data_IF_350775103770
#
_entry.id   IF_350775103770
#
_cell.length_a   1.000
_cell.length_b   1.000
_cell.length_c   1.000
_cell.angle_alpha   90.00
_cell.angle_beta   90.00
_cell.angle_gamma   90.00
#
_symmetry.space_group_name_H-M   'P 1'
#
loop_
_entity.id
_entity.type
_entity.pdbx_description
1 polymer ?
#
# COMPACT_ATOMS: atom_id res chain seq x y z
N UNK A 1 -7.01 8.52 -37.48
CA UNK A 1 -6.66 7.48 -36.58
C UNK A 1 -7.08 5.95 -37.18
N UNK A 2 -7.84 5.64 -37.66
CA UNK A 2 -7.94 4.00 -38.24
C UNK A 2 -6.63 3.52 -39.21
N UNK A 3 -6.55 4.54 -39.93
CA UNK A 3 -5.38 4.20 -40.96
C UNK A 3 -3.83 4.08 -40.66
N UNK A 4 -3.93 4.82 -39.20
CA UNK A 4 -2.12 4.35 -39.21
C UNK A 4 -1.86 3.29 -38.41
N UNK A 5 -0.91 2.94 -38.73
CA UNK A 5 0.16 1.97 -37.83
C UNK A 5 0.12 2.50 -36.53
N UNK A 6 0.63 1.33 -35.98
CA UNK A 6 0.10 0.76 -34.12
C UNK A 6 0.45 1.39 -33.37
N UNK A 7 1.83 2.13 -33.57
CA UNK A 7 2.97 2.71 -32.84
C UNK A 7 2.62 4.23 -33.10
N UNK A 8 2.16 4.46 -33.78
CA UNK A 8 1.87 6.09 -34.80
C UNK A 8 0.31 6.40 -33.50
N UNK A 9 -0.38 5.36 -33.53
CA UNK A 9 -1.68 5.36 -32.72
C UNK A 9 -1.26 5.39 -31.39
N UNK A 10 -0.78 4.80 -30.70
CA UNK A 10 -0.39 4.79 -29.32
C UNK A 10 0.54 5.99 -29.07
N UNK A 11 1.38 6.41 -30.07
CA UNK A 11 1.71 8.02 -29.42
C UNK A 11 0.87 9.25 -29.85
N UNK A 12 -0.08 9.14 -30.76
CA UNK A 12 -1.22 10.29 -30.51
C UNK A 12 -2.03 10.14 -29.48
N UNK A 13 -2.40 8.87 -29.09
CA UNK A 13 -3.09 8.24 -27.77
C UNK A 13 -2.57 8.63 -26.43
N UNK A 14 -1.07 8.98 -26.90
CA UNK A 14 0.27 9.61 -25.40
C UNK A 14 -0.27 10.81 -25.59
N UNK A 15 -0.62 11.90 -26.17
CA UNK A 15 -0.36 13.29 -26.37
C UNK A 15 -2.01 13.58 -25.77
N UNK A 16 -2.80 12.81 -25.56
CA UNK A 16 -4.40 12.84 -25.09
C UNK A 16 -4.34 12.71 -23.12
N UNK A 17 -4.73 14.01 -22.81
CA UNK A 17 -5.17 13.85 -21.05
C UNK A 17 -6.36 12.91 -20.98
N UNK A 18 -6.05 12.70 -19.96
CA UNK A 18 -7.06 11.55 -19.37
C UNK A 18 -9.00 11.62 -19.87
N UNK A 19 -9.26 12.66 -19.50
CA UNK A 19 -10.90 13.09 -20.14
C UNK A 19 -10.97 12.83 -21.45
N UNK A 20 -9.55 12.92 -22.18
CA UNK A 20 -10.19 12.59 -23.76
C UNK A 20 -9.99 11.54 -23.93
N UNK A 21 -8.63 10.93 -23.60
CA UNK A 21 -8.84 8.79 -23.92
C UNK A 21 -10.00 8.28 -23.31
N UNK A 22 -10.65 8.49 -21.93
CA UNK A 22 -11.84 8.00 -21.21
C UNK A 22 -12.92 8.47 -22.34
N UNK A 23 -12.94 9.48 -22.75
CA UNK A 23 -13.96 9.79 -24.32
C UNK A 23 -13.38 9.29 -25.66
N UNK A 24 -12.11 8.42 -26.06
CA UNK A 24 -11.78 8.03 -26.91
C UNK A 24 -12.44 6.01 -26.63
N UNK A 25 -12.39 5.95 -25.35
CA UNK A 25 -12.62 4.65 -25.39
C UNK A 25 -14.00 4.54 -24.84
N UNK A 26 -15.20 5.25 -24.76
CA UNK A 26 -16.42 5.67 -25.29
C UNK A 26 -16.91 5.66 -26.31
N UNK A 27 -16.22 6.46 -27.43
CA UNK A 27 -16.73 6.51 -28.77
C UNK A 27 -16.59 5.42 -29.71
N UNK A 28 -16.25 4.23 -29.63
CA UNK A 28 -16.50 2.80 -30.27
C UNK A 28 -15.54 1.17 -29.93
N UNK A 29 -15.78 0.54 -29.67
CA UNK A 29 -15.07 -0.98 -29.46
C UNK A 29 -14.05 -0.83 -29.84
N UNK A 30 -13.73 -0.32 -31.21
CA UNK A 30 -12.06 -0.66 -31.53
C UNK A 30 -10.93 0.55 -30.82
N UNK A 31 -11.52 1.49 -30.20
CA UNK A 31 -10.30 2.55 -29.76
C UNK A 31 -10.44 2.26 -27.82
N UNK A 32 -11.65 1.47 -27.59
CA UNK A 32 -11.82 0.78 -26.21
C UNK A 32 -10.97 -0.57 -26.57
N UNK A 33 -10.89 -2.03 -27.52
CA UNK A 33 -9.81 -2.75 -27.36
C UNK A 33 -8.42 -2.07 -27.67
N UNK A 34 -8.29 -1.07 -28.53
CA UNK A 34 -6.95 -0.57 -28.68
C UNK A 34 -6.21 0.03 -26.89
N UNK A 35 -7.04 0.76 -26.65
CA UNK A 35 -6.54 1.70 -24.75
C UNK A 35 -6.36 0.62 -24.23
N UNK A 36 -7.19 -0.49 -24.22
CA UNK A 36 -7.11 -1.52 -23.27
C UNK A 36 -5.83 -2.81 -23.70
N UNK A 37 -5.86 -2.89 -24.85
CA UNK A 37 -4.74 -4.14 -24.96
C UNK A 37 -3.32 -3.32 -25.08
N UNK A 38 -3.18 -2.26 -24.82
CA UNK A 38 -2.00 -0.97 -24.88
C UNK A 38 -1.48 -0.46 -23.43
N UNK A 39 -2.50 -0.77 -22.49
CA UNK A 39 -2.99 -0.17 -21.52
C UNK A 39 -1.58 0.26 -20.33
N UNK A 40 -0.71 -0.60 -20.64
CA UNK A 40 0.46 -0.91 -19.51
C UNK A 40 1.65 0.33 -20.71
N UNK A 41 1.45 0.39 -21.50
CA UNK A 41 2.29 1.37 -22.78
C UNK A 41 1.63 3.07 -22.54
N UNK A 42 0.17 2.94 -22.65
CA UNK A 42 -0.84 4.14 -22.52
C UNK A 42 -0.82 4.54 -21.23
N UNK A 43 0.37 3.89 -20.15
CA UNK A 43 0.06 4.40 -18.40
C UNK A 43 -0.31 5.60 -17.99
N UNK A 44 -1.37 6.34 -18.58
CA UNK A 44 -1.70 7.62 -17.67
C UNK A 44 -2.53 7.48 -16.89
N UNK A 45 -1.65 7.16 -15.44
CA UNK A 45 -1.81 7.28 -13.90
C UNK A 45 -2.24 8.60 -14.01
N UNK A 46 -3.69 9.48 -13.43
CA UNK A 46 -3.76 10.30 -13.00
C UNK A 46 -2.96 10.06 -11.85
N UNK A 47 -2.12 11.13 -11.17
CA UNK A 47 -1.49 11.52 -10.26
C UNK A 47 -2.19 12.18 -9.56
N UNK A 48 -2.71 11.15 -8.21
CA UNK A 48 -3.35 12.00 -6.76
C UNK A 48 -2.56 11.70 -5.84
N UNK A 49 -2.40 13.20 -5.16
CA UNK A 49 -1.91 13.26 -3.87
C UNK A 49 -1.80 11.69 -2.95
N UNK A 50 -3.22 11.98 -3.08
CA UNK A 50 -3.60 10.64 -1.55
C UNK A 50 -4.83 10.10 -2.10
N UNK A 51 -4.72 8.63 -1.45
CA UNK A 51 -5.56 7.84 -1.19
C UNK A 51 -6.40 7.53 0.06
N UNK A 52 -7.37 7.55 0.79
CA UNK A 52 -8.06 7.65 2.53
C UNK A 52 -9.18 6.58 1.96
N UNK A 53 -9.17 5.80 3.23
CA UNK A 53 -10.33 5.43 3.80
C UNK A 53 -10.94 6.16 5.20
N UNK A 54 -11.94 6.21 5.43
CA UNK A 54 -12.48 6.86 6.49
C UNK A 54 -11.85 8.12 6.85
N UNK A 55 -12.22 8.88 6.15
CA UNK A 55 -12.28 10.45 6.28
C UNK A 55 -13.42 10.98 6.77
N UNK A 56 -12.68 12.08 7.51
CA UNK A 56 -14.48 12.99 8.48
C UNK A 56 -14.31 14.12 7.48
N UNK A 57 -15.50 13.64 6.78
CA UNK A 57 -16.01 14.78 5.81
C UNK A 57 -16.38 16.61 6.39
N UNK A 58 -16.11 16.20 7.82
CA UNK A 58 -16.86 17.92 8.02
C UNK A 58 -14.99 18.48 7.88
N UNK A 59 -14.12 17.66 8.02
CA UNK A 59 -12.35 18.54 7.57
C UNK A 59 -12.21 18.64 6.81
N UNK A 60 -13.13 18.47 5.70
CA UNK A 60 -12.95 19.08 4.45
C UNK A 60 -13.29 20.49 3.72
N UNK A 61 -12.13 21.01 3.36
CA UNK A 61 -12.71 22.70 2.80
C UNK A 61 -13.84 22.35 1.54
N UNK A 62 -13.64 21.40 0.68
CA UNK A 62 -13.74 21.54 -0.79
C UNK A 62 -14.23 20.04 -1.35
N UNK A 63 -15.08 19.20 -1.40
CA UNK A 63 -15.24 18.10 -1.70
C UNK A 63 -16.33 17.74 -2.77
N UNK A 64 -15.99 16.79 -3.76
CA UNK A 64 -16.95 16.12 -4.69
C UNK A 64 -17.22 14.90 -4.23
N UNK A 65 -18.92 14.43 -4.07
CA UNK A 65 -19.47 13.17 -3.99
C UNK A 65 -19.49 12.49 -5.15
N UNK A 66 -18.81 11.31 -5.59
CA UNK A 66 -19.25 10.64 -6.74
C UNK A 66 -19.98 9.62 -6.00
N UNK A 67 -21.41 9.58 -6.42
CA UNK A 67 -22.15 8.71 -6.61
C UNK A 67 -22.51 7.59 -7.65
N UNK A 68 -21.85 6.82 -7.95
CA UNK A 68 -22.10 5.97 -9.11
C UNK A 68 -23.64 5.13 -9.04
N UNK A 69 -24.13 5.42 -10.19
CA UNK A 69 -25.25 4.78 -10.11
C UNK A 69 -25.82 3.33 -11.15
N UNK A 70 -26.48 2.67 -10.19
CA UNK A 70 -27.07 1.90 -10.77
C UNK A 70 -27.63 1.65 -12.36
N UNK A 71 -27.11 0.82 -13.33
CA UNK A 71 -27.10 0.69 -14.75
C UNK A 71 -25.99 2.00 -15.81
N UNK A 72 -24.80 1.99 -15.11
CA UNK A 72 -24.04 2.88 -15.88
C UNK A 72 -22.82 1.91 -16.24
N UNK A 73 -23.01 0.98 -15.78
CA UNK A 73 -21.71 -0.14 -15.97
C UNK A 73 -22.62 -1.75 -16.19
N UNK A 74 -22.76 -2.33 -17.47
CA UNK A 74 -23.03 -3.57 -17.99
C UNK A 74 -22.10 -4.54 -17.92
N UNK A 75 -22.05 -5.04 -16.13
CA UNK A 75 -21.29 -5.88 -15.69
C UNK A 75 -21.42 -7.91 -15.77
N UNK A 76 -20.76 -8.05 -16.53
CA UNK A 76 -21.56 -9.81 -16.86
C UNK A 76 -20.03 -10.50 -15.55
N UNK A 77 -20.62 -10.70 -14.87
CA UNK A 77 -20.26 -11.83 -13.80
C UNK A 77 -20.16 -13.14 -14.44
N UNK A 78 -19.09 -13.86 -14.27
CA UNK A 78 -19.10 -15.02 -14.78
C UNK A 78 -20.11 -15.88 -13.34
N UNK A 79 -20.39 -17.25 -14.39
CA UNK A 79 -21.44 -17.94 -13.41
C UNK A 79 -20.58 -18.71 -11.78
N UNK A 80 -19.42 -18.96 -12.11
CA UNK A 80 -18.83 -18.91 -10.98
C UNK A 80 -18.44 -18.29 -9.64
N UNK A 81 -19.11 -16.73 -10.22
CA UNK A 81 -18.87 -15.63 -9.14
C UNK A 81 -20.56 -15.89 -8.59
N UNK A 82 -21.75 -15.60 -9.68
CA UNK A 82 -22.98 -15.73 -9.27
C UNK A 82 -23.41 -16.84 -8.01
N UNK A 83 -22.40 -18.00 -8.20
CA UNK A 83 -22.76 -19.24 -7.35
C UNK A 83 -22.51 -18.93 -5.57
N UNK A 84 -21.02 -17.70 -5.88
CA UNK A 84 -20.46 -17.24 -4.27
C UNK A 84 -21.75 -16.33 -3.79
N UNK A 85 -22.42 -15.16 -4.51
CA UNK A 85 -23.32 -14.69 -4.21
C UNK A 85 -24.69 -15.21 -3.25
N UNK A 86 -25.19 -16.65 -3.74
CA UNK A 86 -26.59 -17.48 -2.95
C UNK A 86 -25.64 -17.88 -2.09
N UNK A 87 -24.45 -17.94 -1.75
CA UNK A 87 -24.22 -18.50 -0.02
C UNK A 87 -24.29 -17.27 0.77
N UNK A 88 -24.58 -18.00 2.15
CA UNK A 88 -25.21 -17.42 3.23
C UNK A 88 -23.99 -16.31 3.56
N UNK A 89 -22.39 -16.70 3.28
CA UNK A 89 -20.94 -16.19 3.28
C UNK A 89 -21.55 -14.89 2.81
N UNK A 90 -22.38 -15.00 1.52
CA UNK A 90 -21.90 -13.63 1.17
C UNK A 90 -22.36 -12.15 2.37
N UNK A 91 -22.92 -12.42 3.02
CA UNK A 91 -23.55 -11.68 4.27
C UNK A 91 -22.28 -10.94 5.06
N UNK A 92 -20.89 -11.67 4.91
CA UNK A 92 -19.71 -11.74 5.43
C UNK A 92 -18.82 -10.79 4.54
N UNK A 93 -19.01 -10.67 3.44
CA UNK A 93 -17.96 -9.76 2.79
C UNK A 93 -18.09 -8.19 2.62
N UNK A 94 -17.82 -7.74 3.82
CA UNK A 94 -17.59 -6.70 3.77
C UNK A 94 -16.46 -6.18 2.74
N UNK A 95 -16.74 -4.32 1.67
CA UNK A 95 -15.30 -3.85 0.80
C UNK A 95 -14.55 -3.79 1.53
N UNK A 96 -14.96 -3.09 2.94
CA UNK A 96 -13.52 -2.65 3.71
C UNK A 96 -13.73 -3.69 5.28
N UNK A 97 -12.79 -3.75 5.63
CA UNK A 97 -12.60 -4.38 7.22
C UNK A 97 -12.37 -2.71 8.02
N UNK A 98 -12.92 -2.60 9.42
CA UNK A 98 -12.75 -1.57 9.77
C UNK A 98 -11.85 -2.64 11.30
N UNK A 99 -11.83 -1.70 12.43
CA UNK A 99 -11.74 -2.16 14.03
C UNK A 99 -12.78 -2.09 14.48
N UNK A 100 -13.05 -3.27 15.36
CA UNK A 100 -13.88 -3.57 16.34
C UNK A 100 -14.48 -2.24 16.80
N UNK A 101 -13.81 -1.35 16.86
CA UNK A 101 -14.00 0.15 18.01
C UNK A 101 -14.90 0.77 16.77
N UNK A 102 -14.65 0.93 15.31
CA UNK A 102 -15.51 1.55 14.33
C UNK A 102 -16.51 1.58 13.60
N UNK A 103 -16.85 0.01 14.18
CA UNK A 103 -18.40 -0.13 14.02
C UNK A 103 -19.45 0.22 13.34
N UNK A 104 -19.34 1.27 14.26
CA UNK A 104 -20.70 2.34 14.22
C UNK A 104 -20.83 3.75 13.55
N UNK A 105 -19.40 3.60 11.99
CA UNK A 105 -19.50 4.69 11.02
C UNK A 105 -19.97 3.50 10.04
N UNK A 106 -20.88 3.26 9.91
CA UNK A 106 -21.69 2.81 8.58
C UNK A 106 -21.74 4.00 7.00
N UNK A 107 -20.48 4.97 7.48
CA UNK A 107 -20.77 6.39 6.35
C UNK A 107 -19.18 6.22 5.69
N UNK A 108 -18.72 4.92 6.13
CA UNK A 108 -16.91 4.97 5.49
C UNK A 108 -17.07 5.28 3.99
N UNK A 109 -15.99 6.38 3.47
CA UNK A 109 -15.99 6.52 1.92
C UNK A 109 -14.15 6.56 1.68
N UNK A 110 -14.25 6.22 0.38
CA UNK A 110 -13.21 6.15 -0.29
C UNK A 110 -12.84 7.75 -0.48
N UNK A 111 -12.52 8.23 -0.06
CA UNK A 111 -11.59 9.64 -0.01
C UNK A 111 -10.40 9.92 -0.88
N UNK A 112 -10.34 10.73 -2.76
CA UNK A 112 -9.25 10.84 -3.13
C UNK A 112 -9.14 12.36 -3.36
N UNK A 113 -7.72 12.66 -2.75
CA UNK A 113 -7.39 14.41 -2.75
C UNK A 113 -6.35 13.94 -4.40
N UNK A 114 -6.72 14.82 -4.80
CA UNK A 114 -6.01 15.74 -5.74
C UNK A 114 -4.49 16.41 -5.72
N UNK A 115 -3.96 16.14 -6.51
CA UNK A 115 -2.57 16.88 -6.20
C UNK A 115 -3.04 18.89 -7.31
N UNK A 116 -2.59 19.62 -5.88
CA UNK A 116 -2.97 20.53 -6.43
C UNK A 116 -1.95 21.24 -7.49
N UNK A 117 -2.48 21.76 -8.37
CA UNK A 117 -1.85 22.86 -9.50
C UNK A 117 -2.73 23.89 -9.40
N UNK A 118 -1.96 24.64 -9.25
CA UNK A 118 -2.52 26.34 -8.87
C UNK A 118 -3.03 27.31 -9.94
N UNK A 119 -3.54 25.99 -11.38
CA UNK A 119 -3.61 26.84 -12.34
C UNK A 119 -5.61 25.91 -12.24
N UNK A 120 -6.20 25.38 -11.72
CA UNK A 120 -7.30 24.70 -11.84
C UNK A 120 -8.08 25.27 -10.26
N UNK A 121 -8.33 26.71 -10.10
CA UNK A 121 -8.67 26.89 -8.91
C UNK A 121 -10.25 26.54 -9.10
N UNK A 122 -11.27 26.04 -10.01
CA UNK A 122 -12.86 25.49 -9.95
C UNK A 122 -13.24 24.27 -9.90
N UNK A 123 -11.88 23.37 -9.31
CA UNK A 123 -12.63 21.95 -9.53
C UNK A 123 -12.18 21.57 -7.10
N UNK A 124 -12.56 20.44 -7.49
CA UNK A 124 -13.23 20.00 -5.90
C UNK A 124 -11.28 19.87 -6.29
N UNK A 125 -11.37 19.96 -4.56
CA UNK A 125 -9.71 19.21 -3.98
C UNK A 125 -9.76 18.21 -3.66
N UNK A 126 -11.16 17.64 -3.11
CA UNK A 126 -11.59 16.10 -2.79
C UNK A 126 -12.17 15.20 -3.51
N UNK A 127 -12.32 14.25 -3.66
CA UNK A 127 -13.64 13.23 -4.60
C UNK A 127 -13.71 12.43 -3.36
N UNK A 128 -15.04 12.14 -3.29
CA UNK A 128 -15.36 11.25 -2.03
C UNK A 128 -16.17 10.11 -3.30
N UNK A 129 -15.62 8.27 -2.92
CA UNK A 129 -16.26 7.20 -4.04
C UNK A 129 -17.38 7.14 -2.60
N UNK A 130 -18.36 7.42 -2.96
CA UNK A 130 -19.72 6.67 -1.96
C UNK A 130 -19.41 5.11 -2.49
N UNK A 131 -19.21 4.05 -1.82
CA UNK A 131 -19.05 2.65 -2.57
C UNK A 131 -19.89 1.92 -1.40
N UNK A 132 -21.00 1.23 -1.81
CA UNK A 132 -21.42 0.06 -0.63
C UNK A 132 -20.33 -0.38 0.07
N UNK A 133 -20.38 -0.29 1.53
CA UNK A 133 -19.94 -1.28 2.10
C UNK A 133 -20.16 -2.47 2.06
N UNK A 134 -21.24 -2.96 2.38
CA UNK A 134 -22.28 -4.07 1.94
C UNK A 134 -22.93 -4.23 0.81
N UNK A 135 -21.70 -4.72 0.14
CA UNK A 135 -22.86 -4.73 -1.38
C UNK A 135 -23.95 -5.66 -1.38
N UNK A 136 -25.04 -5.47 -1.44
CA UNK A 136 -26.49 -6.65 -1.19
C UNK A 136 -27.00 -7.33 -2.72
N UNK A 137 -26.33 -6.75 -3.62
CA UNK A 137 -26.47 -6.78 -4.57
C UNK A 137 -25.90 -7.05 -5.58
N UNK A 138 -25.99 -7.36 -7.17
CA UNK A 138 -24.59 -7.67 -8.07
C UNK A 138 -24.21 -6.16 -9.11
N UNK A 139 -25.19 -5.89 -8.83
CA UNK A 139 -25.36 -4.15 -9.07
C UNK A 139 -24.11 -3.29 -8.38
N UNK A 140 -24.43 -3.41 -7.27
CA UNK A 140 -23.85 -3.03 -6.60
C UNK A 140 -22.21 -3.78 -5.87
N UNK A 141 -21.85 -4.69 -6.45
CA UNK A 141 -20.65 -5.22 -7.16
C UNK A 141 -20.14 -4.69 -7.94
N UNK A 142 -21.04 -4.53 -8.52
CA UNK A 142 -20.30 -3.94 -10.51
C UNK A 142 -20.24 -2.80 -10.26
N UNK A 143 -20.78 -1.94 -9.44
CA UNK A 143 -20.32 -0.61 -9.36
C UNK A 143 -18.71 -0.45 -8.37
N UNK A 144 -18.61 -1.66 -7.16
CA UNK A 144 -17.46 -1.40 -6.89
C UNK A 144 -16.25 -2.22 -7.45
N UNK A 145 -16.81 -2.59 -8.33
CA UNK A 145 -15.36 -3.36 -9.57
C UNK A 145 -15.49 -2.26 -10.78
N UNK A 146 -16.23 -2.02 -10.86
CA UNK A 146 -16.26 -0.84 -11.92
C UNK A 146 -14.90 -0.07 -11.14
N UNK A 147 -15.43 0.70 -10.12
CA UNK A 147 -15.14 2.10 -9.68
C UNK A 147 -13.09 1.62 -9.20
N UNK A 148 -13.19 0.80 -8.69
CA UNK A 148 -12.21 0.37 -8.01
C UNK A 148 -11.23 -0.35 -9.34
N UNK A 149 -11.19 -0.76 -10.53
CA UNK A 149 -10.84 -1.30 -11.26
C UNK A 149 -10.47 0.39 -11.92
N UNK A 150 -11.05 0.99 -12.01
CA UNK A 150 -10.84 2.98 -12.13
C UNK A 150 -9.86 3.14 -11.38
N UNK A 151 -9.82 2.87 -10.49
CA UNK A 151 -7.97 3.16 -9.57
C UNK A 151 -7.15 2.59 -9.55
N UNK A 152 -7.07 1.29 -10.18
CA UNK A 152 -5.99 0.43 -10.74
C UNK A 152 -5.41 0.23 -11.45
N UNK A 153 -6.51 1.02 -12.34
CA UNK A 153 -5.70 1.07 -14.02
C UNK A 153 -5.45 2.49 -14.24
N UNK A 154 -5.56 3.42 -13.96
CA UNK A 154 -6.15 4.77 -14.47
C UNK A 154 -5.05 5.83 -13.53
N UNK A 155 -4.71 5.11 -12.31
CA UNK A 155 -4.42 6.10 -10.75
C UNK A 155 -3.10 5.75 -10.36
N UNK A 156 -1.92 7.00 -10.03
CA UNK A 156 -1.15 6.54 -9.10
C UNK A 156 -1.68 7.58 -7.99
N UNK A 157 -0.75 6.99 -6.53
CA UNK A 157 -1.07 7.81 -5.35
C UNK A 157 0.36 8.30 -4.94
N UNK A 158 0.23 9.90 -4.68
CA UNK A 158 1.84 9.52 -3.96
C UNK A 158 1.96 8.86 -2.52
N UNK A 159 0.75 8.94 -1.88
CA UNK A 159 0.08 8.55 -0.69
C UNK A 159 -0.93 7.66 -0.31
N UNK A 160 -0.91 6.39 0.22
CA UNK A 160 -2.15 6.77 0.52
C UNK A 160 -2.28 5.85 2.25
N UNK A 161 -3.29 6.44 2.96
CA UNK A 161 -3.79 6.59 4.12
C UNK A 161 -4.64 5.22 4.50
N UNK A 162 -4.33 4.34 4.80
CA UNK A 162 -5.28 3.06 5.27
C UNK A 162 -5.00 3.27 6.72
N UNK A 163 -6.04 4.10 7.42
CA UNK A 163 -6.44 4.25 9.22
C UNK A 163 -6.82 2.41 9.65
N UNK A 164 -7.48 2.98 10.61
CA UNK A 164 -7.95 1.31 10.68
C UNK A 164 -9.24 0.35 9.88
N UNK A 165 -8.47 0.97 8.78
CA UNK A 165 -9.31 0.50 7.45
C UNK A 165 -8.36 0.48 6.45
N UNK A 166 -8.93 -0.87 5.67
CA UNK A 166 -8.06 -1.70 4.55
C UNK A 166 -9.16 -2.49 3.48
N UNK A 167 -9.27 -1.86 2.18
CA UNK A 167 -10.00 -3.06 1.47
C UNK A 167 -9.64 -4.67 2.09
N UNK A 168 -11.03 -5.33 1.83
CA UNK A 168 -11.26 -6.50 1.84
C UNK A 168 -10.28 -7.46 0.78
N UNK A 169 -8.93 -7.85 0.41
CA UNK A 169 -8.24 -8.88 -0.47
C UNK A 169 -9.04 -9.83 -0.47
N UNK A 170 -10.08 -10.67 -0.02
CA UNK A 170 -10.87 -11.69 -0.60
C UNK A 170 -12.05 -11.41 -1.37
N UNK A 171 -12.62 -10.22 -1.09
CA UNK A 171 -13.35 -9.53 -2.09
C UNK A 171 -12.67 -9.29 -3.31
N UNK A 172 -11.57 -8.20 -3.09
CA UNK A 172 -10.86 -8.06 -4.58
C UNK A 172 -10.13 -8.61 -4.97
N UNK A 173 -10.15 -10.26 -4.69
CA UNK A 173 -9.76 -11.50 -5.03
C UNK A 173 -11.13 -12.08 -5.97
N UNK A 174 -11.91 -11.92 -5.47
CA UNK A 174 -13.20 -12.25 -6.09
C UNK A 174 -13.84 -11.90 -6.91
N UNK A 175 -13.71 -10.55 -7.34
CA UNK A 175 -13.62 -9.37 -8.30
C UNK A 175 -12.70 -9.20 -9.33
N UNK A 176 -11.36 -9.61 -8.94
CA UNK A 176 -10.15 -9.31 -9.72
C UNK A 176 -9.89 -10.47 -10.52
N UNK A 177 -9.50 -11.18 -9.48
CA UNK A 177 -8.68 -12.90 -10.18
C UNK A 177 -8.50 -13.18 -11.42
N UNK A 178 -9.80 -13.29 -12.29
CA UNK A 178 -10.01 -14.06 -13.43
C UNK A 178 -9.15 -13.32 -14.78
N UNK A 179 -8.61 -12.46 -14.60
CA UNK A 179 -7.91 -11.31 -15.87
C UNK A 179 -6.69 -11.25 -15.62
N UNK A 180 -5.54 -12.44 -15.90
CA UNK A 180 -4.26 -12.69 -16.06
C UNK A 180 -3.94 -11.80 -16.81
N UNK A 181 -4.42 -10.91 -17.83
CA UNK A 181 -3.58 -10.01 -18.41
C UNK A 181 -3.42 -8.59 -18.06
N UNK A 182 -4.36 -8.18 -17.03
CA UNK A 182 -4.28 -6.50 -16.11
C UNK A 182 -3.98 -6.93 -14.93
N UNK A 183 -2.61 -6.46 -14.28
CA UNK A 183 -2.56 -6.60 -12.48
C UNK A 183 -3.33 -5.35 -12.12
N UNK A 184 -4.13 -6.05 -11.27
CA UNK A 184 -5.56 -5.14 -10.71
C UNK A 184 -4.70 -4.43 -9.05
N UNK A 185 -3.68 -3.76 -9.36
CA UNK A 185 -3.48 -3.30 -7.98
C UNK A 185 -3.04 -1.58 -8.15
N UNK A 186 -3.17 -1.22 -6.65
CA UNK A 186 -3.47 -0.04 -6.74
C UNK A 186 -1.55 0.21 -6.56
N UNK A 187 -1.16 1.44 -7.45
CA UNK A 187 0.05 1.72 -7.60
C UNK A 187 0.06 3.52 -6.56
N UNK A 188 1.20 3.06 -5.34
CA UNK A 188 0.65 3.97 -4.57
C UNK A 188 2.55 4.42 -4.03
N UNK A 189 3.09 5.06 -4.16
CA UNK A 189 4.50 5.63 -3.85
C UNK A 189 4.85 5.47 -2.12
N UNK A 190 4.18 5.69 -1.46
CA UNK A 190 4.10 5.73 0.05
C UNK A 190 2.98 5.36 0.93
N UNK A 191 2.20 4.31 0.89
CA UNK A 191 1.21 3.83 1.78
C UNK A 191 1.41 3.58 3.31
N UNK A 192 0.64 4.20 4.45
CA UNK A 192 1.14 4.03 5.28
C UNK A 192 -0.50 3.56 5.90
N UNK A 193 0.02 2.35 6.79
CA UNK A 193 -1.07 1.40 7.44
C UNK A 193 -1.54 1.53 8.84
N UNK A 194 -1.91 1.30 9.13
CA UNK A 194 -2.49 1.80 11.12
C UNK A 194 -2.88 0.49 11.39
N UNK A 195 -2.21 -0.44 11.87
CA UNK A 195 -3.10 -1.58 12.43
C UNK A 195 -3.98 -1.31 13.95
N UNK A 196 -4.73 -1.84 14.03
CA UNK A 196 -5.80 -1.55 15.02
C UNK A 196 -6.01 -2.71 15.27
N UNK A 197 -6.16 -3.34 16.60
CA UNK A 197 -6.28 -4.18 17.63
C UNK A 197 -6.96 -5.37 17.07
N UNK A 198 -7.72 -5.28 16.32
CA UNK A 198 -9.21 -6.05 15.09
C UNK A 198 -8.71 -6.34 13.91
N UNK A 199 -7.74 -5.70 12.88
CA UNK A 199 -7.34 -5.96 12.11
C UNK A 199 -5.84 -7.02 11.52
N UNK A 200 -5.74 -8.49 11.68
CA UNK A 200 -4.72 -8.93 11.75
C UNK A 200 -3.65 -8.56 10.62
N UNK A 201 -1.91 -8.43 11.14
CA UNK A 201 -1.44 -8.27 10.67
C UNK A 201 -1.53 -9.09 9.12
N UNK A 202 -1.82 -10.20 9.04
CA UNK A 202 -1.95 -11.12 8.12
C UNK A 202 -2.80 -11.05 6.89
N UNK A 203 -3.55 -10.03 6.82
CA UNK A 203 -4.92 -9.44 6.86
C UNK A 203 -4.71 -8.14 5.79
N UNK A 204 -3.80 -7.62 6.54
CA UNK A 204 -3.19 -6.30 6.11
C UNK A 204 -2.30 -6.76 4.92
N UNK A 205 -1.13 -7.67 5.61
CA UNK A 205 -0.24 -8.01 4.68
C UNK A 205 -0.53 -8.65 3.28
N UNK A 206 -1.79 -9.76 3.20
CA UNK A 206 -2.52 -10.17 2.02
C UNK A 206 -2.62 -8.98 1.45
N UNK A 207 -3.36 -8.26 1.95
CA UNK A 207 -4.12 -6.66 0.96
C UNK A 207 -2.66 -6.14 -0.05
N UNK A 208 -1.64 -5.47 0.95
CA UNK A 208 -0.59 -5.15 0.90
C UNK A 208 0.47 -5.89 -0.56
N UNK A 209 0.80 -7.54 -0.37
CA UNK A 209 1.42 -8.22 -1.28
C UNK A 209 1.04 -8.23 -2.69
N UNK A 210 -0.67 -8.56 -2.12
CA UNK A 210 -1.59 -8.91 -3.97
C UNK A 210 -1.96 -7.65 -4.37
N UNK A 211 -2.38 -6.83 -4.03
CA UNK A 211 -3.13 -5.62 -3.95
C UNK A 211 -2.67 -3.97 -4.19
N UNK A 212 -1.05 -3.90 -3.79
CA UNK A 212 -0.13 -2.73 -3.86
C UNK A 212 1.04 -3.13 -4.58
N UNK A 213 0.88 -1.98 -5.06
CA UNK A 213 2.46 -2.03 -6.22
C UNK A 213 2.70 -0.91 -5.01
N UNK A 214 4.17 -0.90 -4.50
CA UNK A 214 5.07 0.30 -3.79
C UNK A 214 6.03 0.43 -4.26
N UNK A 215 6.53 1.84 -4.77
CA UNK A 215 6.91 2.68 -5.23
C UNK A 215 8.76 3.05 -4.42
N UNK A 216 8.23 3.46 -2.98
CA UNK A 216 9.09 4.19 -2.18
C UNK A 216 8.92 3.55 -0.81
N UNK A 217 7.86 4.12 -0.16
CA UNK A 217 8.02 3.04 1.20
C UNK A 217 6.76 2.90 1.56
N UNK A 218 6.93 1.73 2.08
CA UNK A 218 5.67 0.68 3.20
C UNK A 218 5.85 1.49 4.78
N UNK A 219 5.11 2.18 5.41
CA UNK A 219 4.73 2.50 6.41
C UNK A 219 3.62 1.90 7.06
N UNK A 220 4.48 0.68 8.52
CA UNK A 220 3.23 0.90 9.65
C UNK A 220 3.44 1.42 10.23
N UNK A 221 2.52 2.42 10.98
CA UNK A 221 2.19 2.89 12.59
C UNK A 221 1.63 2.13 13.56
N UNK A 222 2.23 1.27 14.43
CA UNK A 222 1.42 0.59 15.49
C UNK A 222 0.90 1.48 16.47
N UNK A 223 -0.55 1.33 16.96
CA UNK A 223 -1.06 2.43 18.40
C UNK A 223 -0.25 2.11 19.21
N UNK A 224 0.05 3.07 20.31
CA UNK A 224 0.51 2.58 21.20
C UNK A 224 0.03 1.82 22.19
N UNK A 225 -1.10 1.52 21.81
CA UNK A 225 -2.29 1.05 22.83
C UNK A 225 -2.14 -0.82 21.92
N UNK A 226 -1.53 -0.98 20.86
CA UNK A 226 -1.53 -2.05 20.21
C UNK A 226 -0.66 -3.10 21.33
N UNK A 227 -1.51 -4.45 21.43
CA UNK A 227 -1.29 -5.45 22.76
C UNK A 227 0.37 -5.61 21.92
N UNK A 228 1.57 -5.75 23.24
CA UNK A 228 2.38 -5.54 22.82
C UNK A 228 3.22 -6.88 22.57
N UNK A 229 1.97 -7.82 22.44
CA UNK A 229 2.84 -9.25 22.30
C UNK A 229 2.54 -10.20 21.34
N UNK A 230 1.30 -10.31 20.49
CA UNK A 230 1.33 -11.28 19.59
C UNK A 230 1.94 -10.92 18.06
N UNK A 231 2.50 -9.79 17.20
CA UNK A 231 3.14 -9.54 16.46
C UNK A 231 4.60 -9.72 15.80
N UNK A 232 5.39 -9.69 16.93
CA UNK A 232 6.99 -9.95 16.15
C UNK A 232 7.12 -11.08 15.23
N UNK A 233 6.65 -12.51 15.17
CA UNK A 233 7.04 -13.41 13.82
C UNK A 233 6.25 -12.81 12.67
N UNK A 234 5.59 -12.26 12.49
CA UNK A 234 5.03 -11.94 11.22
C UNK A 234 5.54 -10.87 10.98
N UNK A 235 5.74 -9.77 11.48
CA UNK A 235 6.91 -8.73 10.99
C UNK A 235 7.97 -8.94 10.90
N UNK A 236 8.71 -10.20 11.60
CA UNK A 236 10.25 -10.45 10.85
C UNK A 236 9.91 -11.11 9.71
N UNK A 237 8.72 -11.98 9.28
CA UNK A 237 8.38 -12.94 8.12
C UNK A 237 8.29 -11.56 6.81
N UNK A 238 7.55 -10.26 6.88
CA UNK A 238 7.56 -9.19 6.40
C UNK A 238 8.93 -8.60 5.59
N UNK A 239 9.66 -8.34 6.90
CA UNK A 239 10.79 -7.64 6.70
C UNK A 239 11.93 -8.81 6.31
N UNK A 240 11.85 -9.72 6.03
CA UNK A 240 13.24 -11.12 5.71
C UNK A 240 12.76 -11.94 4.02
N UNK A 241 11.17 -12.15 4.65
CA UNK A 241 10.93 -13.63 3.46
C UNK A 241 10.10 -12.87 2.46
N UNK A 242 9.33 -11.98 3.06
CA UNK A 242 8.16 -11.91 2.18
C UNK A 242 7.76 -10.30 1.34
N UNK A 243 9.26 -9.28 2.01
CA UNK A 243 9.37 -7.82 1.63
C UNK A 243 9.87 -8.00 0.52
N UNK A 244 10.38 -9.17 -0.24
CA UNK A 244 10.77 -9.12 -1.99
C UNK A 244 9.93 -7.96 -2.37
N UNK A 245 10.84 -7.21 -3.02
CA UNK A 245 9.92 -6.15 -3.94
C UNK A 245 9.76 -4.65 -3.46
N UNK A 246 9.72 -4.80 -1.65
CA UNK A 246 9.94 -3.07 -1.33
C UNK A 246 10.99 -2.68 -0.97
N UNK A 247 10.94 -1.47 -1.50
CA UNK A 247 12.42 -0.84 -1.49
C UNK A 247 12.85 -0.55 -0.15
N UNK A 248 12.10 0.05 0.47
CA UNK A 248 12.19 0.73 2.07
C UNK A 248 10.78 -0.50 2.94
N UNK A 249 11.16 -0.30 4.02
CA UNK A 249 9.74 -0.33 4.86
C UNK A 249 10.23 0.68 6.17
N UNK A 250 9.06 1.27 6.73
CA UNK A 250 9.43 2.12 8.02
C UNK A 250 8.11 1.41 8.87
N UNK A 251 8.83 0.71 10.26
CA UNK A 251 7.54 0.59 11.68
C UNK A 251 8.01 1.69 12.72
N UNK A 252 6.75 2.09 12.92
CA UNK A 252 6.47 3.16 13.60
C UNK A 252 6.05 3.03 14.81
N UNK A 253 6.33 3.58 16.14
CA UNK A 253 5.30 3.36 17.59
C UNK A 253 5.83 1.39 17.89
N UNK A 254 7.04 0.98 17.66
CA UNK A 254 7.26 -0.15 17.40
C UNK A 254 7.73 -0.28 19.49
N UNK A 255 6.93 -1.93 20.02
CA UNK A 255 7.24 -2.09 21.37
C UNK A 255 7.89 -3.46 21.36
N UNK A 256 7.96 -4.02 20.20
CA UNK A 256 8.59 -5.15 20.62
C UNK A 256 10.26 -4.79 20.18
N UNK A 257 11.15 -5.43 21.58
CA UNK A 257 12.13 -5.11 21.23
C UNK A 257 12.88 -6.41 21.03
N UNK A 258 12.15 -7.58 20.29
CA UNK A 258 12.81 -8.94 20.22
C UNK A 258 12.93 -8.90 18.52
N UNK A 259 12.18 -8.23 18.01
CA UNK A 259 12.22 -7.73 16.52
C UNK A 259 13.78 -7.72 16.22
N UNK A 260 14.30 -6.67 16.25
CA UNK A 260 15.76 -5.54 15.96
C UNK A 260 16.82 -6.98 16.53
N UNK A 261 16.35 -7.60 17.27
CA UNK A 261 17.81 -8.54 17.68
C UNK A 261 17.21 -10.10 17.15
N UNK A 262 16.66 -10.48 16.24
CA UNK A 262 15.98 -11.51 15.70
C UNK A 262 16.54 -10.50 14.08
N UNK A 263 16.51 -9.69 13.60
CA UNK A 263 16.87 -9.19 12.37
C UNK A 263 18.60 -9.51 12.30
N UNK A 264 19.06 -8.94 13.64
CA UNK A 264 20.51 -8.51 13.58
C UNK A 264 20.82 -10.69 13.41
N UNK A 265 20.07 -10.90 14.26
CA UNK A 265 20.49 -12.56 14.40
C UNK A 265 20.14 -13.66 12.46
N UNK A 266 19.71 -12.89 11.81
CA UNK A 266 18.92 -13.52 10.92
C UNK A 266 20.18 -13.17 9.79
N UNK A 267 20.37 -11.59 9.87
CA UNK A 267 21.35 -10.80 9.08
C UNK A 267 23.08 -12.01 9.08
N UNK A 268 23.23 -12.13 10.28
CA UNK A 268 24.31 -12.79 10.71
C UNK A 268 24.54 -14.55 10.42
N UNK A 269 23.59 -15.22 10.54
CA UNK A 269 23.50 -16.41 10.54
C UNK A 269 22.38 -17.06 9.57
N UNK A 270 21.56 -16.56 9.32
CA UNK A 270 20.93 -16.75 8.08
C UNK A 270 21.89 -17.56 6.93
N UNK A 271 21.44 -18.31 5.84
CA UNK A 271 22.48 -19.15 4.63
C UNK A 271 21.88 -17.96 3.65
N UNK A 272 20.43 -17.59 3.42
CA UNK A 272 19.92 -16.34 2.73
C UNK A 272 19.31 -15.33 2.98
N UNK A 273 20.05 -14.25 2.89
CA UNK A 273 19.43 -12.96 3.33
C UNK A 273 19.17 -11.58 2.14
N UNK A 274 19.15 -12.18 0.78
CA UNK A 274 19.27 -11.93 -0.59
C UNK A 274 17.80 -11.63 -0.66
N UNK A 275 16.63 -12.29 -0.14
CA UNK A 275 15.25 -11.35 -0.13
C UNK A 275 14.98 -10.46 0.78
N UNK A 276 15.77 -10.06 2.06
CA UNK A 276 15.45 -9.06 3.19
C UNK A 276 15.04 -7.86 2.11
N UNK A 277 14.49 -6.90 2.90
CA UNK A 277 13.98 -5.13 2.72
C UNK A 277 15.45 -4.94 2.40
N UNK A 278 15.53 -4.16 1.38
CA UNK A 278 17.45 -3.14 1.37
C UNK A 278 17.30 -1.83 2.22
N UNK A 279 16.28 -1.47 2.50
CA UNK A 279 15.84 -0.57 3.69
C UNK A 279 14.84 -0.62 4.56
N UNK A 280 15.51 -0.74 6.04
CA UNK A 280 14.42 -0.92 7.14
C UNK A 280 14.63 0.30 7.88
N UNK A 281 13.36 0.91 8.49
CA UNK A 281 13.21 1.87 9.62
C UNK A 281 12.86 1.36 10.84
N UNK A 282 13.41 1.64 12.13
CA UNK A 282 12.63 0.73 12.79
C UNK A 282 12.45 2.30 14.37
N UNK A 283 11.14 2.84 14.12
CA UNK A 283 11.10 3.66 15.15
C UNK A 283 10.54 3.26 16.58
N UNK A 284 11.21 3.39 17.83
CA UNK A 284 10.97 2.58 19.29
C UNK A 284 10.04 3.65 19.94
N UNK A 285 8.68 3.05 20.46
CA UNK A 285 8.22 3.90 21.26
C UNK A 285 8.96 3.27 23.03
N UNK A 286 9.56 2.46 22.90
CA UNK A 286 9.94 1.89 24.33
C UNK A 286 11.68 2.04 24.54
N UNK A 287 11.95 2.11 25.71
CA UNK A 287 13.92 1.45 25.92
C UNK A 287 14.23 0.18 25.10
N UNK A 288 14.87 0.02 24.24
CA UNK A 288 16.05 -0.96 23.45
C UNK A 288 17.04 -0.76 24.19
N UNK A 289 17.57 -1.63 25.19
CA UNK A 289 19.03 -2.02 25.62
C UNK A 289 19.61 -2.71 24.56
N UNK A 290 20.94 -1.54 23.50
CA UNK A 290 21.43 -2.17 22.88
C UNK A 290 23.14 -2.77 23.28
N UNK A 291 23.26 -4.00 22.99
CA UNK A 291 24.44 -4.40 22.73
C UNK A 291 25.39 -4.65 21.33
N UNK A 292 26.18 -4.08 21.09
CA UNK A 292 26.71 -4.14 19.59
C UNK A 292 27.24 -5.61 19.84
N UNK A 293 26.96 -5.95 17.92
CA UNK A 293 27.48 -7.31 17.85
C UNK A 293 29.20 -7.21 17.98
N UNK A 294 29.53 -8.70 18.75
CA UNK A 294 31.16 -8.49 18.63
C UNK A 294 31.76 -8.88 16.87
N UNK A 295 30.77 -8.98 15.65
CA UNK A 295 31.34 -9.33 14.72
C UNK A 295 30.90 -7.75 13.81
N UNK A 296 30.57 -6.50 15.00
CA UNK A 296 30.20 -5.36 14.25
C UNK A 296 31.91 -4.93 13.66
N UNK A 297 32.31 -4.06 12.42
CA UNK A 297 32.63 -3.96 11.50
C UNK A 297 32.71 -2.34 11.63
N UNK A 298 33.63 -1.45 11.57
CA UNK A 298 33.33 0.13 11.01
C UNK A 298 32.58 0.60 12.00
N UNK A 299 32.70 0.91 13.22
CA UNK A 299 31.94 1.48 14.40
C UNK A 299 32.38 2.74 14.28
N UNK A 300 31.63 3.56 14.10
CA UNK A 300 31.52 4.85 13.88
C UNK A 300 30.33 5.47 15.06
N UNK A 301 31.06 6.10 16.04
CA UNK A 301 30.28 7.19 17.35
C UNK A 301 30.58 8.74 17.20
N UNK A 302 28.99 9.31 17.45
CA UNK A 302 28.96 10.09 17.30
C UNK A 302 27.75 10.94 18.11
N UNK A 303 28.09 12.06 18.77
CA UNK A 303 27.19 12.52 19.18
C UNK A 303 26.83 14.35 18.79
N UNK A 304 25.82 14.58 18.38
CA UNK A 304 25.23 15.86 18.05
C UNK A 304 23.67 16.11 18.91
N UNK A 305 23.60 17.65 19.57
CA UNK A 305 22.55 17.79 20.24
C UNK A 305 21.98 16.93 21.24
N UNK A 306 22.90 16.06 22.33
CA UNK A 306 22.46 14.96 23.21
C UNK A 306 21.70 13.99 22.44
N UNK A 307 21.87 13.69 21.21
CA UNK A 307 21.71 12.14 20.93
C UNK A 307 23.11 11.48 20.31
N UNK A 308 23.12 10.25 20.77
CA UNK A 308 24.48 9.31 20.29
C UNK A 308 24.18 8.85 19.20
N UNK A 309 24.82 8.92 18.28
CA UNK A 309 24.34 7.93 17.21
C UNK A 309 25.75 6.97 16.60
N UNK A 310 25.57 5.85 16.66
CA UNK A 310 25.43 4.67 16.29
C UNK A 310 25.84 3.90 15.37
N UNK A 311 26.96 4.04 14.01
CA UNK A 311 27.41 3.46 12.98
C UNK A 311 28.17 2.37 12.71
N UNK A 312 27.70 0.94 12.32
CA UNK A 312 28.31 -0.07 11.99
C UNK A 312 28.02 -0.75 11.13
N UNK A 313 28.55 -1.99 10.70
CA UNK A 313 28.31 -3.25 10.03
C UNK A 313 28.71 -4.06 10.25
N UNK A 314 27.51 -4.98 9.44
CA UNK A 314 27.69 -6.52 9.46
C UNK A 314 27.55 -7.22 8.26
N UNK A 315 28.27 -8.59 8.11
CA UNK A 315 28.72 -9.23 7.25
C UNK A 315 27.71 -10.50 7.28
N UNK A 316 27.40 -11.16 6.21
CA UNK A 316 26.55 -12.17 6.51
C UNK A 316 27.51 -13.31 6.62
N UNK A 317 27.40 -14.34 7.37
CA UNK A 317 28.70 -15.64 7.33
C UNK A 317 28.74 -16.53 6.12
N UNK A 318 27.97 -17.03 5.67
CA UNK A 318 27.52 -17.99 4.64
C UNK A 318 27.95 -16.96 3.43
N UNK A 319 27.87 -15.66 3.24
CA UNK A 319 28.34 -15.01 2.63
C UNK A 319 28.42 -13.78 2.47
N UNK A 320 29.92 -13.47 3.20
CA UNK A 320 30.44 -12.06 3.50
C UNK A 320 30.43 -10.68 2.56
N UNK A 321 29.61 -11.14 1.11
CA UNK A 321 29.43 -10.05 0.76
C UNK A 321 28.33 -9.18 0.84
N UNK A 322 27.34 -10.00 1.35
CA UNK A 322 25.72 -9.19 1.58
C UNK A 322 26.71 -8.98 3.03
N UNK A 323 26.53 -7.00 2.72
CA UNK A 323 26.72 -6.48 4.24
C UNK A 323 25.56 -5.72 4.35
N UNK A 324 25.12 -5.34 5.95
CA UNK A 324 24.41 -4.17 6.30
C UNK A 324 24.93 -3.09 6.96
N UNK A 325 24.96 -1.49 6.62
CA UNK A 325 25.13 -0.64 7.75
C UNK A 325 24.16 -0.49 8.24
N UNK A 326 24.00 -0.52 9.89
CA UNK A 326 23.37 0.10 11.02
C UNK A 326 23.79 1.74 11.25
N UNK A 327 22.15 1.75 11.64
CA UNK A 327 22.61 3.31 12.31
C UNK A 327 21.41 3.55 13.58
N UNK A 328 21.82 3.79 14.61
CA UNK A 328 21.11 3.73 15.91
C UNK A 328 20.96 4.75 16.54
N UNK A 329 20.16 5.36 17.36
CA UNK A 329 20.08 6.94 17.33
C UNK A 329 19.46 6.60 19.02
N UNK A 330 20.43 7.09 19.51
CA UNK A 330 20.35 6.66 21.09
C UNK A 330 19.99 8.49 22.19
N UNK A 331 19.41 8.39 22.43
CA UNK A 331 18.40 9.49 23.77
C UNK A 331 20.18 9.58 24.73
N UNK A 332 20.07 10.36 25.68
CA UNK A 332 21.15 10.38 26.75
C UNK A 332 20.67 9.77 27.72
N UNK A 333 19.49 9.06 27.92
CA UNK A 333 18.76 7.95 28.85
C UNK A 333 19.69 6.68 28.20
N UNK A 334 20.46 6.78 27.80
CA UNK A 334 20.61 5.19 26.94
C UNK A 334 20.14 4.32 25.97
N UNK A 335 18.58 5.13 25.51
CA UNK A 335 17.77 4.81 24.96
C UNK A 335 18.05 4.44 23.31
N UNK A 336 17.78 3.64 22.82
CA UNK A 336 17.63 3.81 20.91
C UNK A 336 16.23 3.45 20.68
N UNK A 337 16.06 4.94 20.06
CA UNK A 337 14.76 5.32 19.66
C UNK A 337 14.61 5.09 18.33
N UNK A 338 15.48 5.23 17.52
CA UNK A 338 15.50 5.08 15.72
C UNK A 338 17.28 4.14 15.51
N UNK A 339 16.76 2.85 14.66
CA UNK A 339 17.50 2.01 13.77
C UNK A 339 17.03 2.60 12.76
N UNK A 340 18.01 2.28 11.91
CA UNK A 340 18.26 2.31 9.93
C UNK A 340 19.13 1.42 9.83
N UNK A 341 18.73 0.46 8.90
CA UNK A 341 19.39 -0.77 8.68
C UNK A 341 19.37 -0.27 6.90
N UNK A 342 20.45 -0.73 6.52
CA UNK A 342 20.69 -0.66 4.84
C UNK A 342 21.66 -1.40 3.86
N UNK A 343 20.57 -2.55 3.13
CA UNK A 343 21.22 -3.68 2.64
C UNK A 343 22.44 -2.45 1.52
N UNK A 344 23.84 -3.05 1.95
CA UNK A 344 24.93 -2.23 0.81
C UNK A 344 25.16 -2.95 -0.39
N UNK A 345 25.07 -2.30 -1.47
CA UNK A 345 24.74 -2.49 -3.19
C UNK A 345 26.46 -2.56 -2.95
N UNK A 346 26.95 -4.25 -3.63
CA UNK A 346 28.24 -4.55 -4.20
C UNK A 346 28.75 -3.27 -5.10
#
# INVERSE_FOLDING_TARGET
MYSLPIEAKLDVLKCLNFNQLISFKLINFYFLNLINKYEGELCFRMKFKKLSINVNLQELDSYKIIEPKPGFVKYILNDKRKKYLHTDLFRYFYLIFFSENERSSLNSVVCIERTFDYLLDNEPRYYILKLPIFPRSFEELAIIRYCLGQLFTNSVFEYALFGEAVFNPELLDLLFNDNKTISHKFHIQKPNLFPSGTVSIDYIWKFVSKHLTISDCLTIDFDNNFGIYSIDPKLFDIITMRGYGLPKILLRNLTCKRLYSEIIKHITKSEDCSQMVANISLHYSWPLKFKLSERAENIEIKQLNGVKYTKYQLANIHNPKIKFSFCNEERNNGMIVNVKIRKMKE
#
